data_IF_342980403279
#
_entry.id   IF_342980403279
#
_cell.length_a   1.000
_cell.length_b   1.000
_cell.length_c   1.000
_cell.angle_alpha   90.00
_cell.angle_beta   90.00
_cell.angle_gamma   90.00
#
_symmetry.space_group_name_H-M   'P 1'
#
loop_
_entity.id
_entity.type
_entity.pdbx_description
1 polymer ?
#
# COMPACT_ATOMS: atom_id res chain seq x y z
N UNK A 1 8.75 4.05 -26.38
CA UNK A 1 7.37 3.63 -26.49
C UNK A 1 6.11 4.75 -26.62
N UNK A 2 6.34 5.46 -26.82
CA UNK A 2 5.50 6.89 -26.41
C UNK A 2 5.12 7.83 -28.05
N UNK A 3 5.57 6.59 -29.21
CA UNK A 3 5.04 7.35 -30.76
C UNK A 3 3.65 6.23 -30.87
N UNK A 4 3.34 5.85 -30.37
CA UNK A 4 1.81 4.76 -30.57
C UNK A 4 0.13 5.75 -30.01
N UNK A 5 0.94 6.44 -28.97
CA UNK A 5 -0.56 6.85 -28.18
C UNK A 5 -1.11 8.53 -29.36
N UNK A 6 -0.23 9.12 -30.11
CA UNK A 6 -0.47 9.87 -30.32
C UNK A 6 -0.97 10.23 -31.46
N UNK A 7 -1.42 8.81 -32.43
CA UNK A 7 -1.95 9.02 -33.85
C UNK A 7 -2.96 8.30 -34.17
N UNK A 8 -3.44 7.46 -32.89
CA UNK A 8 -5.24 6.99 -33.75
C UNK A 8 -6.48 7.20 -32.25
N UNK A 9 -6.20 8.06 -31.35
CA UNK A 9 -7.35 8.24 -30.41
C UNK A 9 -6.99 9.86 -30.34
N UNK A 10 -7.84 10.55 -30.87
CA UNK A 10 -8.76 11.59 -30.37
C UNK A 10 -9.65 11.85 -29.38
N UNK A 11 -9.16 11.34 -28.39
CA UNK A 11 -9.49 11.30 -26.99
C UNK A 11 -8.74 11.65 -26.02
N UNK A 12 -8.19 12.89 -25.48
CA UNK A 12 -7.45 13.36 -24.62
C UNK A 12 -6.58 12.51 -23.60
N UNK A 13 -5.26 12.33 -24.55
CA UNK A 13 -4.20 11.69 -23.81
C UNK A 13 -3.68 13.09 -22.42
N UNK A 14 -4.34 14.07 -22.23
CA UNK A 14 -4.34 15.12 -21.13
C UNK A 14 -4.77 14.77 -20.34
N UNK A 15 -6.16 14.16 -20.32
CA UNK A 15 -6.94 13.96 -19.16
C UNK A 15 -6.45 12.18 -18.32
N UNK A 16 -6.14 11.29 -18.93
CA UNK A 16 -5.30 10.37 -18.66
C UNK A 16 -4.04 10.79 -17.45
N UNK A 17 -3.56 11.94 -18.22
CA UNK A 17 -1.86 12.17 -17.74
C UNK A 17 -2.69 13.03 -16.59
N UNK A 18 -3.62 13.80 -16.45
CA UNK A 18 -3.94 14.67 -15.39
C UNK A 18 -4.54 13.95 -14.57
N UNK A 19 -4.99 12.56 -14.75
CA UNK A 19 -5.72 11.91 -13.27
C UNK A 19 -4.55 11.00 -13.00
N UNK A 20 -3.78 10.52 -13.64
CA UNK A 20 -1.96 10.18 -13.46
C UNK A 20 -1.41 11.20 -12.70
N UNK A 21 -1.17 12.49 -12.97
CA UNK A 21 -0.80 13.01 -12.15
C UNK A 21 -1.10 13.30 -10.44
N UNK A 22 -2.58 13.47 -10.86
CA UNK A 22 -3.31 14.13 -9.71
C UNK A 22 -3.16 12.55 -8.79
N UNK A 23 -3.61 11.50 -8.92
CA UNK A 23 -2.86 10.40 -8.60
C UNK A 23 -1.59 9.98 -8.08
N UNK A 24 -0.49 10.38 -8.33
CA UNK A 24 0.79 10.27 -7.78
C UNK A 24 1.05 11.73 -6.83
N UNK A 25 0.42 12.65 -7.14
CA UNK A 25 0.61 14.03 -6.09
C UNK A 25 -0.08 12.82 -4.97
N UNK A 26 -1.59 12.40 -5.03
CA UNK A 26 -2.37 11.74 -3.57
C UNK A 26 -1.56 10.63 -3.35
N UNK A 27 -0.79 9.78 -3.83
CA UNK A 27 -0.17 8.96 -3.27
C UNK A 27 0.98 9.07 -2.59
N UNK A 28 1.51 10.53 -2.68
CA UNK A 28 2.79 11.25 -1.85
C UNK A 28 2.08 11.97 -0.53
N UNK A 29 0.53 12.77 -0.71
CA UNK A 29 -0.28 13.10 0.59
C UNK A 29 -0.08 11.84 1.38
N UNK A 30 -1.06 10.89 1.12
CA UNK A 30 -1.12 9.94 1.14
C UNK A 30 -0.37 9.04 2.50
N UNK A 31 1.16 8.93 1.75
CA UNK A 31 2.34 8.65 2.34
C UNK A 31 2.49 9.58 3.83
N UNK A 32 2.49 11.12 3.68
CA UNK A 32 2.61 11.83 4.66
C UNK A 32 1.44 11.83 5.77
N UNK A 33 0.45 11.56 5.63
CA UNK A 33 -0.83 11.49 6.33
C UNK A 33 -1.00 10.18 7.42
N UNK A 34 -0.50 8.81 6.38
CA UNK A 34 -0.47 7.80 6.77
C UNK A 34 1.06 7.23 7.87
N UNK A 35 2.07 8.29 7.40
CA UNK A 35 3.17 8.30 8.02
C UNK A 35 2.65 8.92 9.46
N UNK A 36 2.09 10.33 9.44
CA UNK A 36 1.90 10.76 10.98
C UNK A 36 1.09 10.36 11.77
N UNK A 37 -0.74 9.45 11.24
CA UNK A 37 -0.94 8.91 11.86
C UNK A 37 -0.75 7.77 12.90
N UNK A 38 0.25 7.48 12.02
CA UNK A 38 1.00 5.93 12.40
C UNK A 38 1.62 6.40 13.81
N UNK A 39 2.52 7.61 13.67
CA UNK A 39 3.52 8.09 14.55
C UNK A 39 2.70 8.29 16.11
N UNK A 40 1.53 9.31 15.71
CA UNK A 40 0.81 9.63 16.81
C UNK A 40 0.56 8.77 17.43
N UNK A 41 -0.16 7.40 16.69
CA UNK A 41 -0.51 6.57 17.65
C UNK A 41 0.78 5.87 18.54
N UNK A 42 1.71 5.85 17.77
CA UNK A 42 3.09 4.47 18.31
C UNK A 42 3.30 5.81 19.51
N UNK A 43 3.52 6.95 19.74
CA UNK A 43 3.98 7.48 20.58
C UNK A 43 3.00 6.98 22.21
N UNK A 44 2.04 6.98 22.10
CA UNK A 44 1.27 7.02 23.83
C UNK A 44 1.61 5.25 24.25
N UNK A 45 2.03 3.79 23.62
CA UNK A 45 1.72 3.18 24.21
C UNK A 45 2.77 2.13 24.11
N UNK A 46 4.04 2.42 23.59
CA UNK A 46 5.36 1.55 24.25
C UNK A 46 5.26 0.54 22.67
N UNK A 47 6.35 -0.50 23.21
CA UNK A 47 6.39 -2.17 22.41
C UNK A 47 5.12 -2.87 21.84
N UNK A 48 4.06 -3.11 23.18
CA UNK A 48 2.76 -3.58 23.08
C UNK A 48 1.98 -2.58 22.24
N UNK A 49 1.94 -0.95 22.16
CA UNK A 49 1.33 -0.15 21.44
C UNK A 49 1.72 -0.59 20.25
N UNK A 50 2.61 -0.64 19.44
CA UNK A 50 3.30 -1.06 18.37
C UNK A 50 2.78 -1.99 17.62
N UNK A 51 2.61 -3.57 18.40
CA UNK A 51 2.47 -4.91 17.57
C UNK A 51 0.71 -4.64 17.33
N UNK A 52 -0.13 -4.02 18.26
CA UNK A 52 -1.94 -3.68 18.58
C UNK A 52 -1.72 -2.66 17.07
N UNK A 53 -0.78 -1.85 16.65
CA UNK A 53 -1.03 -0.84 16.20
C UNK A 53 -0.82 -2.22 14.47
N UNK A 54 -0.13 -2.54 14.53
CA UNK A 54 0.20 -3.18 12.89
C UNK A 54 -0.83 -3.92 13.15
N UNK A 55 -1.69 -4.54 14.01
CA UNK A 55 -2.86 -5.60 13.87
C UNK A 55 -3.67 -4.88 13.63
N UNK A 56 -4.33 -3.65 13.86
CA UNK A 56 -5.29 -2.66 13.83
C UNK A 56 -5.38 -2.80 12.17
N UNK A 57 -4.29 -2.37 11.72
CA UNK A 57 -3.49 -1.72 10.09
C UNK A 57 -4.19 -2.79 9.64
N UNK A 58 -3.38 -3.94 9.90
CA UNK A 58 -3.78 -5.33 8.88
C UNK A 58 -5.41 -5.45 9.51
N UNK A 59 -6.34 -5.34 9.61
CA UNK A 59 -7.66 -5.78 9.59
C UNK A 59 -8.14 -4.07 8.94
N UNK A 60 -7.71 -3.38 8.73
CA UNK A 60 -8.51 -2.40 8.29
C UNK A 60 -7.72 -1.94 6.72
N UNK A 61 -6.68 -2.84 6.69
CA UNK A 61 -6.37 -3.30 4.91
C UNK A 61 -6.95 -4.36 4.43
N UNK A 62 -7.58 -5.15 5.21
CA UNK A 62 -8.35 -6.39 4.65
C UNK A 62 -9.57 -5.77 4.54
N UNK A 63 -9.99 -4.76 5.52
CA UNK A 63 -11.52 -4.15 5.32
C UNK A 63 -11.53 -3.07 4.43
N UNK A 64 -10.81 -2.19 3.50
CA UNK A 64 -10.32 -1.91 2.33
C UNK A 64 -10.03 -2.13 1.57
N UNK A 65 -9.55 -3.64 1.20
CA UNK A 65 -9.52 -4.82 0.21
C UNK A 65 -11.17 -4.88 -0.18
N UNK A 66 -11.68 -5.27 1.17
CA UNK A 66 -12.98 -5.78 0.48
C UNK A 66 -14.17 -4.15 0.33
N UNK A 67 -13.67 -3.29 0.49
CA UNK A 67 -14.21 -2.04 0.22
C UNK A 67 -14.06 -1.68 -1.37
N UNK A 68 -12.96 -2.13 -1.98
CA UNK A 68 -11.76 -1.91 -2.96
C UNK A 68 -13.23 -3.01 -4.22
N UNK A 69 -13.41 -3.81 -3.61
CA UNK A 69 -13.93 -4.71 -4.33
C UNK A 69 -15.44 -4.63 -4.99
N UNK A 70 -16.32 -3.51 -3.98
CA UNK A 70 -17.11 -2.76 -4.09
C UNK A 70 -17.31 -1.56 -4.80
N UNK A 71 -16.02 -0.93 -5.01
CA UNK A 71 -16.15 -0.04 -5.78
C UNK A 71 -16.73 0.01 -7.53
N UNK A 72 -17.12 0.89 -7.69
CA UNK A 72 -18.17 0.55 -9.18
C UNK A 72 -17.85 2.03 -9.99
N UNK A 73 -16.72 3.34 -8.89
CA UNK A 73 -16.21 3.83 -10.60
C UNK A 73 -14.76 4.22 -9.75
N UNK A 74 -13.77 5.01 -10.94
CA UNK A 74 -12.32 5.09 -10.57
C UNK A 74 -12.24 5.76 -9.43
N UNK A 75 -13.02 7.02 -9.71
CA UNK A 75 -12.55 8.09 -8.58
C UNK A 75 -12.61 7.28 -6.80
N UNK A 76 -13.81 6.38 -6.71
CA UNK A 76 -13.78 5.69 -5.49
C UNK A 76 -12.44 4.90 -5.64
N UNK A 77 -12.55 4.27 -6.29
CA UNK A 77 -11.43 2.84 -6.06
C UNK A 77 -9.85 3.52 -6.04
N UNK A 78 -9.58 4.82 -6.66
CA UNK A 78 -8.55 5.89 -6.03
C UNK A 78 -8.02 5.91 -4.14
N UNK A 79 -9.75 6.62 -4.03
CA UNK A 79 -10.21 6.70 -2.71
C UNK A 79 -9.80 5.76 -1.72
N UNK A 80 -9.75 4.60 -2.09
CA UNK A 80 -9.92 3.43 -1.22
C UNK A 80 -8.39 2.85 -1.24
N UNK A 81 -7.57 2.78 -2.15
CA UNK A 81 -5.97 2.54 -2.60
C UNK A 81 -5.79 3.61 -1.72
N UNK A 82 -5.82 4.63 -1.76
CA UNK A 82 -4.68 6.16 -0.47
C UNK A 82 -5.14 5.44 0.75
N UNK A 83 -6.40 5.25 0.70
CA UNK A 83 -6.81 4.90 2.47
C UNK A 83 -5.91 3.32 2.70
N UNK A 84 -5.90 2.23 1.78
CA UNK A 84 -5.11 1.02 2.29
C UNK A 84 -3.95 1.40 2.23
N UNK A 85 -2.82 2.33 1.54
CA UNK A 85 -1.45 3.16 1.52
C UNK A 85 -1.45 3.75 2.55
N UNK A 86 -2.28 4.73 3.76
CA UNK A 86 -2.03 5.40 4.53
C UNK A 86 -1.59 3.68 5.34
N UNK A 87 -2.55 2.72 5.49
CA UNK A 87 -2.72 1.81 6.73
C UNK A 87 -1.42 1.05 6.75
N UNK A 88 -1.05 0.70 5.48
CA UNK A 88 -0.07 -0.27 4.96
C UNK A 88 1.31 0.79 5.88
N UNK A 89 1.88 1.99 5.10
CA UNK A 89 2.60 2.69 5.55
C UNK A 89 3.08 3.01 7.07
N UNK A 90 1.82 2.72 7.87
CA UNK A 90 1.65 3.05 9.51
C UNK A 90 2.05 1.13 9.94
N UNK A 91 1.58 0.36 9.24
CA UNK A 91 2.61 -0.41 9.54
C UNK A 91 3.67 -1.03 9.61
N UNK A 92 3.78 -0.61 8.12
CA UNK A 92 5.65 -0.72 7.82
C UNK A 92 6.39 0.04 9.22
N UNK A 93 5.82 1.31 9.45
CA UNK A 93 6.62 2.37 10.27
C UNK A 93 6.63 1.28 12.06
N UNK A 94 5.58 0.80 12.13
CA UNK A 94 5.69 0.15 13.51
C UNK A 94 6.87 -0.98 13.66
N UNK A 95 6.42 -1.85 12.47
CA UNK A 95 7.54 -2.96 12.05
C UNK A 95 8.65 -2.50 12.30
N UNK A 96 9.30 -1.38 11.42
CA UNK A 96 10.37 -0.75 11.50
C UNK A 96 10.51 -0.09 12.98
N UNK A 97 9.67 0.23 13.94
CA UNK A 97 10.03 0.66 15.11
C UNK A 97 10.14 -1.01 16.06
N UNK A 98 9.99 -1.75 15.82
CA UNK A 98 10.07 -2.93 16.63
C UNK A 98 11.57 -3.34 16.43
N UNK A 99 12.32 -3.16 15.36
CA UNK A 99 13.84 -3.52 15.04
C UNK A 99 14.68 -2.98 16.18
N UNK A 100 14.72 -1.82 16.56
CA UNK A 100 15.63 -1.91 18.01
C UNK A 100 15.39 -2.78 19.34
N UNK A 101 14.23 -3.32 19.20
CA UNK A 101 14.50 -4.26 20.22
C UNK A 101 14.30 -5.39 20.59
N UNK A 102 15.03 -5.75 18.80
CA UNK A 102 15.06 -7.38 18.46
C UNK A 102 16.21 -7.78 18.80
N UNK A 103 16.86 -6.01 18.24
CA UNK A 103 18.82 -6.40 18.37
C UNK A 103 19.35 -5.39 18.22
N UNK A 104 19.37 -4.21 19.84
CA UNK A 104 19.73 -2.95 19.61
C UNK A 104 21.63 -2.59 18.77
N UNK A 105 22.15 -4.08 18.99
CA UNK A 105 23.69 -3.95 18.80
C UNK A 105 23.98 -3.75 17.00
N UNK A 106 22.76 -4.64 16.46
CA UNK A 106 22.68 -4.94 15.07
C UNK A 106 21.38 -4.03 14.24
N UNK A 107 20.77 -3.10 14.79
CA UNK A 107 19.63 -2.84 14.36
C UNK A 107 19.65 -2.22 12.59
N UNK A 108 20.84 -1.89 12.01
CA UNK A 108 20.89 -1.98 10.40
C UNK A 108 20.57 -3.23 9.47
N UNK A 109 21.07 -4.39 10.26
CA UNK A 109 21.18 -5.44 9.75
C UNK A 109 19.90 -6.17 9.77
N UNK A 110 19.48 -6.15 10.79
CA UNK A 110 17.63 -6.21 11.12
C UNK A 110 17.08 -5.50 10.45
N UNK A 111 17.07 -4.21 10.46
CA UNK A 111 15.91 -3.26 9.63
C UNK A 111 16.58 -3.49 8.18
N UNK A 112 17.70 -4.24 8.03
CA UNK A 112 17.80 -4.50 6.27
C UNK A 112 16.82 -5.72 6.04
N UNK A 113 16.93 -7.15 6.93
CA UNK A 113 16.25 -8.25 6.61
C UNK A 113 14.89 -7.44 6.94
N UNK A 114 14.20 -7.09 7.53
CA UNK A 114 12.83 -6.46 6.94
C UNK A 114 12.56 -5.85 6.01
N UNK A 115 13.35 -4.85 5.30
CA UNK A 115 13.28 -4.44 4.35
C UNK A 115 12.94 -5.27 3.16
N UNK A 116 14.03 -6.28 2.86
CA UNK A 116 14.17 -7.00 1.64
C UNK A 116 12.81 -8.82 2.07
N UNK A 117 12.43 -8.75 3.23
CA UNK A 117 11.38 -9.41 3.19
C UNK A 117 10.10 -8.85 2.83
N UNK A 118 10.04 -7.42 2.72
CA UNK A 118 8.94 -6.22 2.66
C UNK A 118 9.40 -6.48 0.90
N UNK A 119 9.95 -6.15 0.06
CA UNK A 119 10.22 -6.10 -0.78
C UNK A 119 10.62 -7.61 -1.36
N UNK A 120 10.38 -8.36 -0.93
CA UNK A 120 10.16 -9.85 -1.56
C UNK A 120 8.98 -10.40 -1.68
N UNK A 121 7.72 -9.83 -0.37
CA UNK A 121 6.49 -10.16 -0.75
C UNK A 121 6.01 -9.33 -1.96
N UNK A 122 6.10 -8.47 -1.82
CA UNK A 122 5.33 -7.34 -3.12
C UNK A 122 5.97 -8.34 -4.23
N UNK A 123 7.08 -8.62 -4.42
CA UNK A 123 7.22 -9.70 -5.83
C UNK A 123 6.79 -10.75 -5.81
N UNK A 124 6.77 -11.41 -4.57
CA UNK A 124 5.65 -12.87 -5.03
C UNK A 124 4.16 -12.43 -4.98
N UNK A 125 3.95 -11.75 -4.34
CA UNK A 125 2.57 -11.12 -4.34
C UNK A 125 1.92 -10.79 -6.07
N UNK A 126 2.66 -10.05 -6.38
CA UNK A 126 2.79 -9.76 -8.30
C UNK A 126 2.89 -10.66 -9.08
N UNK A 127 3.85 -11.68 -8.70
CA UNK A 127 3.79 -12.96 -9.62
C UNK A 127 2.57 -13.67 -9.37
N UNK A 128 2.04 -14.11 -7.81
CA UNK A 128 0.84 -14.64 -7.65
C UNK A 128 -0.21 -13.93 -8.06
N UNK A 129 -0.43 -12.50 -8.17
CA UNK A 129 -1.63 -12.00 -9.17
C UNK A 129 -1.70 -12.03 -10.22
N UNK A 130 -0.47 -11.86 -11.14
CA UNK A 130 -0.46 -12.16 -12.24
C UNK A 130 -0.91 -13.37 -13.04
N UNK A 131 -0.38 -14.27 -12.37
CA UNK A 131 -0.73 -15.44 -12.62
C UNK A 131 -1.97 -16.24 -12.89
N UNK A 132 -3.02 -14.97 -11.59
CA UNK A 132 -4.44 -15.16 -11.50
C UNK A 132 -4.92 -14.56 -12.89
N UNK A 133 -4.51 -13.93 -13.57
CA UNK A 133 -5.39 -12.64 -14.17
C UNK A 133 -5.65 -12.97 -15.17
N UNK A 134 -5.51 -14.60 -15.50
CA UNK A 134 -6.51 -15.24 -16.57
C UNK A 134 -7.72 -16.10 -16.50
N UNK A 135 -8.30 -15.41 -14.98
CA UNK A 135 -9.50 -16.40 -14.74
C UNK A 135 -10.04 -14.92 -13.44
N UNK A 136 -10.26 -14.05 -14.28
CA UNK A 136 -10.75 -13.13 -13.12
C UNK A 136 -12.00 -13.33 -12.63
N UNK A 137 -12.91 -14.15 -12.96
CA UNK A 137 -14.25 -14.96 -11.88
C UNK A 137 -13.92 -15.91 -10.76
N UNK A 138 -12.54 -16.47 -10.57
CA UNK A 138 -12.10 -17.41 -9.70
C UNK A 138 -11.47 -16.60 -8.93
N UNK A 139 -11.15 -16.05 -9.27
CA UNK A 139 -10.12 -15.43 -8.06
C UNK A 139 -10.80 -14.27 -6.85
N UNK A 140 -12.03 -14.07 -7.16
CA UNK A 140 -13.05 -13.10 -6.27
C UNK A 140 -13.21 -14.09 -5.18
N UNK A 141 -13.66 -15.37 -5.32
CA UNK A 141 -14.69 -16.08 -4.37
C UNK A 141 -13.56 -17.17 -3.61
N UNK A 142 -11.87 -16.66 -3.75
CA UNK A 142 -10.96 -17.76 -3.23
C UNK A 142 -10.43 -16.96 -2.13
N UNK A 143 -10.64 -15.38 -1.83
CA UNK A 143 -9.98 -15.01 -0.62
C UNK A 143 -10.76 -14.75 0.38
#
# INVERSE_FOLDING_TARGET
>A
SGLYFTSQFGLSNSAAAAVGSIFGWMNIFARIVGGFFSDRVNIRRGMRGRLVLVTVCLILEGATIIAFAYSKTLAVSIAVMMLFSIFTQAAEGAIYGVVPYVNRRVVGSVAGIVGAGGNAGGAVFGIIFRSMSHDYEAAFLTM
#
